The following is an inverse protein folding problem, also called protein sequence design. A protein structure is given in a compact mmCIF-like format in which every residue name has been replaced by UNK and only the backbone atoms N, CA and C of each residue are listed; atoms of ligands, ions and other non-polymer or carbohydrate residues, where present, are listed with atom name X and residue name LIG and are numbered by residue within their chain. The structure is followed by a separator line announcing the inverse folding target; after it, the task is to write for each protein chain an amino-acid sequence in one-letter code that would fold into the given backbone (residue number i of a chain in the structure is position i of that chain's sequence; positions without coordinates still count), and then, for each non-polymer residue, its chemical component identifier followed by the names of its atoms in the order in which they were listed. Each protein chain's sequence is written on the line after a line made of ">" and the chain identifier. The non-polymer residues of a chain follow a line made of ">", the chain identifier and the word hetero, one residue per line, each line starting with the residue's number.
data_IF_462777383288
#
_entry.id   IF_462777383288
#
_cell.length_a   1.000
_cell.length_b   1.000
_cell.length_c   1.000
_cell.angle_alpha   90.00
_cell.angle_beta   90.00
_cell.angle_gamma   90.00
#
_symmetry.space_group_name_H-M   'P 1'
#
loop_
_entity.id
_entity.type
_entity.pdbx_description
1 polymer ?
#
# COMPACT_ATOMS: atom_id res chain seq x y z
N UNK A 1 6.78 -38.06 -16.23
CA UNK A 1 6.35 -36.31 -16.22
C UNK A 1 7.87 -35.77 -16.42
N UNK A 2 8.49 -35.27 -17.27
CA UNK A 2 9.66 -34.64 -17.12
C UNK A 2 9.64 -33.81 -16.39
N UNK A 3 10.98 -33.29 -15.32
CA UNK A 3 11.22 -32.12 -14.06
C UNK A 3 10.83 -30.51 -14.85
N UNK A 4 9.10 -30.02 -14.12
CA UNK A 4 10.09 -28.94 -14.68
C UNK A 4 11.00 -27.53 -14.27
N UNK A 5 11.64 -27.86 -13.39
CA UNK A 5 12.72 -27.42 -12.78
C UNK A 5 13.96 -28.07 -13.13
N UNK A 6 15.39 -27.67 -13.69
CA UNK A 6 16.79 -28.11 -13.56
C UNK A 6 17.27 -27.16 -13.08
N UNK A 7 18.38 -27.94 -12.57
CA UNK A 7 19.38 -27.29 -12.02
C UNK A 7 20.91 -27.56 -12.60
N UNK A 8 21.54 -26.04 -12.52
CA UNK A 8 22.98 -26.13 -13.48
C UNK A 8 23.91 -26.44 -12.67
N UNK A 9 23.85 -26.18 -11.31
CA UNK A 9 24.52 -26.06 -9.99
C UNK A 9 24.97 -27.71 -9.67
N UNK A 10 26.50 -27.57 -9.74
CA UNK A 10 27.11 -28.94 -9.51
C UNK A 10 26.50 -29.65 -7.91
N UNK A 11 25.81 -28.76 -7.01
CA UNK A 11 25.29 -29.05 -6.07
C UNK A 11 23.58 -29.38 -5.55
N UNK A 12 23.17 -29.70 -7.21
CA UNK A 12 21.78 -29.32 -6.90
C UNK A 12 20.68 -29.80 -5.83
N UNK A 13 20.98 -30.32 -4.78
CA UNK A 13 20.63 -30.38 -3.32
C UNK A 13 19.59 -29.39 -2.82
N UNK A 14 21.14 -28.07 -2.55
CA UNK A 14 21.00 -26.72 -2.17
C UNK A 14 20.04 -25.91 -2.98
N UNK A 15 19.65 -26.48 -4.24
CA UNK A 15 18.25 -25.59 -4.73
C UNK A 15 17.33 -25.94 -4.48
N UNK A 16 17.29 -26.76 -3.56
CA UNK A 16 15.52 -26.88 -3.06
C UNK A 16 14.79 -26.24 -1.77
N UNK A 17 15.93 -25.93 -0.84
CA UNK A 17 15.38 -24.21 -0.26
C UNK A 17 15.24 -23.23 -0.74
N UNK A 18 16.29 -23.25 -1.80
CA UNK A 18 15.81 -21.78 -2.53
C UNK A 18 14.85 -21.43 -3.24
N UNK A 19 14.82 -22.34 -3.98
CA UNK A 19 12.93 -22.45 -4.64
C UNK A 19 11.80 -22.53 -3.68
N UNK A 20 12.10 -22.79 -2.80
CA UNK A 20 10.87 -23.23 -1.61
C UNK A 20 10.71 -22.12 -1.51
N UNK A 21 12.01 -21.23 -0.84
CA UNK A 21 11.70 -20.11 0.02
C UNK A 21 11.43 -18.72 -1.29
N UNK A 22 11.65 -19.14 -2.40
CA UNK A 22 11.27 -18.22 -3.48
C UNK A 22 9.96 -18.23 -3.70
N UNK A 23 9.08 -19.30 -3.61
CA UNK A 23 7.55 -20.06 -3.96
C UNK A 23 6.84 -19.17 -2.67
N UNK A 24 7.66 -19.45 -1.51
CA UNK A 24 6.50 -18.41 0.03
C UNK A 24 6.98 -17.03 -0.71
N UNK A 25 7.80 -16.58 -0.83
CA UNK A 25 7.68 -14.89 -1.28
C UNK A 25 7.06 -14.73 -2.48
N UNK A 26 7.11 -15.62 -3.40
CA UNK A 26 5.67 -15.07 -4.66
C UNK A 26 4.47 -15.55 -3.76
N UNK A 27 4.49 -15.99 -3.18
CA UNK A 27 2.71 -16.66 -2.64
C UNK A 27 2.35 -15.69 -1.52
N UNK A 28 3.26 -14.72 -0.66
CA UNK A 28 3.09 -13.74 0.09
C UNK A 28 2.76 -12.57 -0.67
N UNK A 29 3.95 -12.25 -1.88
CA UNK A 29 3.92 -11.03 -3.00
C UNK A 29 2.20 -11.35 -3.39
N UNK A 30 1.69 -12.25 -4.26
CA UNK A 30 0.64 -12.64 -4.79
C UNK A 30 -0.80 -12.25 -3.67
N UNK A 31 -0.62 -12.82 -2.20
CA UNK A 31 -1.80 -12.64 -1.66
C UNK A 31 -1.91 -11.15 -1.03
N UNK A 32 -0.50 -10.65 -0.92
CA UNK A 32 -1.07 -9.17 -0.69
C UNK A 32 -1.21 -8.36 -1.52
N UNK A 33 -0.80 -8.48 -2.92
CA UNK A 33 -1.48 -7.94 -4.25
C UNK A 33 -2.75 -7.99 -4.52
N UNK A 34 -3.16 -9.01 -4.33
CA UNK A 34 -4.71 -9.67 -4.17
C UNK A 34 -5.47 -8.76 -3.19
N UNK A 35 -4.79 -8.41 -2.07
CA UNK A 35 -5.31 -7.93 -1.06
C UNK A 35 -5.46 -6.32 -1.29
N UNK A 36 -5.05 -5.98 -1.81
CA UNK A 36 -4.71 -4.50 -2.40
C UNK A 36 -6.06 -4.22 -3.33
N UNK A 37 -5.64 -5.17 -4.69
CA UNK A 37 -6.87 -4.91 -5.63
C UNK A 37 -8.25 -5.06 -5.02
N UNK A 38 -8.41 -5.98 -4.31
CA UNK A 38 -10.30 -6.20 -3.73
C UNK A 38 -10.16 -4.74 -2.95
N UNK A 39 -9.42 -4.64 -2.31
CA UNK A 39 -9.67 -3.22 -1.42
C UNK A 39 -9.61 -2.04 -2.49
N UNK A 40 -9.18 -1.91 -2.91
CA UNK A 40 -9.33 -0.82 -3.99
C UNK A 40 -10.19 -0.54 -4.83
N UNK A 41 -10.45 -1.57 -5.45
CA UNK A 41 -11.48 -1.95 -5.95
C UNK A 41 -13.39 -1.80 -5.46
N UNK A 42 -13.10 -2.30 -3.86
CA UNK A 42 -14.61 -2.33 -3.79
C UNK A 42 -14.10 -0.09 -3.42
N UNK A 43 -13.57 0.14 -3.20
CA UNK A 43 -13.11 1.92 -2.76
C UNK A 43 -13.39 2.71 -3.85
N UNK A 44 -13.13 2.49 -4.87
CA UNK A 44 -13.47 3.09 -6.25
C UNK A 44 -14.32 3.00 -6.40
N UNK A 45 -15.26 1.71 -6.43
CA UNK A 45 -16.88 1.66 -6.43
C UNK A 45 -17.77 2.36 -5.26
N UNK A 46 -17.39 2.93 -4.45
CA UNK A 46 -18.03 3.55 -3.17
C UNK A 46 -17.09 4.98 -3.68
N UNK A 47 -16.44 4.97 -3.83
CA UNK A 47 -16.30 6.74 -4.56
C UNK A 47 -16.51 7.13 -5.79
N UNK A 48 -16.93 6.55 -6.82
CA UNK A 48 -18.03 6.68 -7.55
C UNK A 48 -19.21 6.61 -8.13
N UNK A 49 -19.87 5.95 -6.71
CA UNK A 49 -21.18 5.70 -6.26
C UNK A 49 -21.48 7.79 -5.44
N UNK A 50 -20.70 7.58 -4.64
CA UNK A 50 -20.86 9.14 -3.98
C UNK A 50 -20.91 10.30 -4.66
N UNK A 51 -19.55 9.97 -5.69
CA UNK A 51 -19.61 11.54 -6.77
C UNK A 51 -21.22 11.19 -7.46
N UNK A 52 -21.40 9.88 -7.80
CA UNK A 52 -22.45 9.82 -8.40
C UNK A 52 -23.99 10.72 -7.99
N UNK A 53 -24.04 10.45 -6.45
CA UNK A 53 -25.09 11.20 -5.89
C UNK A 53 -24.95 12.35 -5.35
N UNK A 54 -23.70 12.90 -5.52
CA UNK A 54 -23.55 14.24 -5.15
C UNK A 54 -23.39 15.39 -6.41
N UNK A 55 -23.51 14.23 -7.70
CA UNK A 55 -23.72 15.11 -8.86
C UNK A 55 -22.36 15.95 -9.61
N UNK A 56 -21.17 15.04 -8.93
CA UNK A 56 -20.00 15.77 -8.85
C UNK A 56 -19.03 15.10 -10.18
N UNK A 57 -18.12 15.89 -10.81
CA UNK A 57 -17.31 15.13 -12.01
C UNK A 57 -16.08 14.85 -11.49
N UNK A 58 -15.45 13.80 -11.79
CA UNK A 58 -13.89 13.13 -11.48
C UNK A 58 -13.13 14.54 -12.57
N UNK A 59 -12.04 14.75 -11.77
CA UNK A 59 -11.17 15.46 -13.18
C UNK A 59 -10.01 14.72 -13.65
N UNK A 60 -10.01 14.78 -15.11
CA UNK A 60 -9.44 13.70 -16.08
C UNK A 60 -7.74 13.73 -15.10
N UNK A 61 -7.47 15.27 -15.17
CA UNK A 61 -6.17 15.41 -14.58
C UNK A 61 -5.61 14.80 -13.24
N UNK A 62 -6.35 14.95 -12.57
CA UNK A 62 -6.50 14.13 -11.05
C UNK A 62 -6.06 12.93 -11.24
N UNK A 63 -7.11 12.21 -12.24
CA UNK A 63 -7.23 10.37 -12.06
C UNK A 63 -5.88 10.20 -13.11
N UNK A 64 -5.27 11.08 -13.75
CA UNK A 64 -4.01 10.83 -14.47
C UNK A 64 -3.03 10.66 -13.26
N UNK A 65 -2.89 11.55 -12.52
CA UNK A 65 -1.72 11.67 -11.19
C UNK A 65 -1.82 10.76 -10.49
N UNK A 66 -3.21 10.31 -10.53
CA UNK A 66 -3.42 9.93 -9.20
C UNK A 66 -3.37 7.76 -9.65
N UNK A 67 -3.58 7.36 -10.99
CA UNK A 67 -2.65 6.34 -11.50
C UNK A 67 -1.37 6.19 -11.46
N UNK A 68 -0.56 7.61 -11.85
CA UNK A 68 1.02 7.41 -11.79
C UNK A 68 1.59 6.83 -10.74
N UNK A 69 1.00 7.97 -9.73
CA UNK A 69 1.63 7.58 -7.98
C UNK A 69 1.33 6.16 -7.74
N UNK A 70 0.17 5.83 -8.18
CA UNK A 70 -0.72 4.06 -7.57
C UNK A 70 0.72 3.36 -8.54
N UNK A 71 1.19 3.49 -9.62
CA UNK A 71 1.80 2.68 -10.62
C UNK A 71 3.19 2.97 -9.38
N UNK A 72 4.19 3.93 -9.34
CA UNK A 72 5.30 4.02 -8.63
C UNK A 72 4.89 3.16 -7.14
N UNK A 73 3.64 3.19 -6.11
CA UNK A 73 3.79 2.72 -5.30
C UNK A 73 3.78 1.34 -5.35
N UNK A 74 3.07 0.85 -6.12
CA UNK A 74 3.00 -0.51 -6.77
C UNK A 74 3.85 -1.35 -7.57
N UNK A 75 5.03 -0.18 -8.08
CA UNK A 75 6.49 -0.78 -8.33
C UNK A 75 7.72 -0.73 -6.64
N UNK A 76 6.98 -0.09 -6.16
CA UNK A 76 7.98 0.09 -4.94
C UNK A 76 7.34 -1.52 -3.72
N UNK A 77 6.20 -1.69 -3.89
CA UNK A 77 5.77 -2.65 -3.62
C UNK A 77 6.34 -4.57 -4.12
N UNK A 78 7.20 -4.08 -5.27
CA UNK A 78 7.46 -4.72 -6.13
C UNK A 78 8.74 -5.04 -5.60
N UNK A 79 9.47 -4.02 -5.86
CA UNK A 79 10.93 -3.99 -5.44
C UNK A 79 10.90 -4.22 -3.62
N UNK A 80 11.51 -5.25 -3.74
CA UNK A 80 11.58 -5.49 -1.80
C UNK A 80 11.66 -7.16 -2.10
N UNK A 81 11.90 -8.06 -3.25
CA UNK A 81 11.97 -9.42 -3.25
C UNK A 81 13.65 -9.78 -2.64
N UNK A 82 14.34 -9.05 -2.01
CA UNK A 82 15.94 -9.17 -1.62
C UNK A 82 14.95 -9.48 0.06
N UNK A 83 14.01 -10.47 -0.20
CA UNK A 83 14.20 -11.26 1.33
C UNK A 83 14.92 -11.01 2.37
N UNK A 84 14.54 -10.29 3.33
CA UNK A 84 15.53 -11.05 4.22
C UNK A 84 16.17 -12.31 4.58
N UNK A 85 15.18 -13.33 4.72
CA UNK A 85 14.92 -14.93 4.98
C UNK A 85 15.90 -15.76 3.55
N UNK A 86 16.18 -16.47 3.81
CA UNK A 86 16.68 -17.57 2.23
C UNK A 86 15.32 -18.75 2.22
N UNK A 87 14.83 -19.29 3.34
CA UNK A 87 13.28 -20.07 3.52
C UNK A 87 13.36 -19.68 4.75
N UNK A 88 12.19 -18.32 4.77
CA UNK A 88 11.57 -17.85 5.68
C UNK A 88 10.33 -18.96 6.73
N UNK A 89 10.69 -18.76 8.09
CA UNK A 89 10.23 -19.63 8.71
C UNK A 89 8.62 -20.58 8.79
N UNK A 90 7.98 -19.47 8.76
CA UNK A 90 6.94 -19.10 8.76
C UNK A 90 6.08 -19.12 7.47
N UNK A 91 5.20 -20.06 7.28
CA UNK A 91 4.10 -20.23 5.60
C UNK A 91 3.28 -19.14 5.75
N UNK A 92 3.30 -18.75 4.37
CA UNK A 92 2.45 -17.67 4.14
C UNK A 92 0.97 -17.79 3.76
N UNK A 93 -0.04 -17.05 3.71
CA UNK A 93 -1.13 -17.54 3.46
C UNK A 93 -1.73 -17.96 2.26
N UNK A 94 -2.28 -19.28 2.40
CA UNK A 94 -2.28 -19.75 0.77
C UNK A 94 -3.92 -19.66 -0.05
N UNK A 95 -4.64 -18.85 1.36
CA UNK A 95 -6.11 -18.13 0.47
C UNK A 95 -6.44 -16.92 1.45
N UNK A 96 -6.80 -16.45 0.21
CA UNK A 96 -7.42 -14.96 0.86
C UNK A 96 -8.80 -15.03 2.01
N UNK A 97 -9.11 -16.29 1.84
CA UNK A 97 -10.40 -16.69 2.97
C UNK A 97 -10.01 -17.02 4.38
N UNK A 98 -8.47 -16.55 4.37
CA UNK A 98 -8.15 -17.26 5.84
C UNK A 98 -8.91 -15.81 7.14
N UNK A 99 -9.55 -16.53 8.46
CA UNK A 99 -10.41 -15.65 8.98
C UNK A 99 -9.52 -14.12 9.36
N UNK A 100 -8.32 -14.04 9.44
CA UNK A 100 -7.72 -12.65 9.53
C UNK A 100 -7.84 -11.85 8.64
N UNK A 101 -7.70 -12.64 7.52
CA UNK A 101 -7.30 -11.39 5.66
C UNK A 101 -9.07 -11.01 5.98
N UNK A 102 -10.29 -11.56 6.07
CA UNK A 102 -11.10 -11.44 5.78
C UNK A 102 -11.52 -10.36 6.63
N UNK A 103 -11.85 -10.24 7.72
CA UNK A 103 -11.85 -9.61 9.41
C UNK A 103 -11.07 -8.33 8.76
N UNK A 104 -9.72 -8.51 8.72
CA UNK A 104 -8.79 -7.56 8.12
C UNK A 104 -9.36 -6.72 7.06
N UNK A 105 -9.67 -6.94 5.69
CA UNK A 105 -10.40 -6.27 4.22
C UNK A 105 -11.89 -5.75 4.80
N UNK A 106 -12.78 -6.38 5.49
CA UNK A 106 -14.09 -5.70 6.29
C UNK A 106 -13.70 -4.59 6.67
N UNK A 107 -12.64 -4.28 7.75
CA UNK A 107 -12.63 -3.34 9.01
C UNK A 107 -11.65 -2.47 8.00
N UNK A 108 -10.71 -2.94 7.35
CA UNK A 108 -10.61 -1.34 6.22
C UNK A 108 -11.50 -1.24 5.36
N UNK A 109 -12.50 -1.83 4.65
CA UNK A 109 -13.29 -0.98 3.64
C UNK A 109 -14.70 -0.45 4.33
N UNK A 110 -15.04 -0.53 5.88
CA UNK A 110 -16.06 0.20 7.09
C UNK A 110 -15.04 1.43 7.28
N UNK A 111 -13.86 1.03 7.39
CA UNK A 111 -13.48 2.47 7.52
C UNK A 111 -13.09 3.52 6.58
N UNK A 112 -12.68 3.02 5.51
CA UNK A 112 -13.02 3.82 4.17
C UNK A 112 -13.78 4.15 3.86
N UNK A 113 -15.18 3.72 3.81
CA UNK A 113 -16.51 3.64 3.50
C UNK A 113 -16.97 5.19 4.67
N UNK A 114 -16.77 4.91 6.17
CA UNK A 114 -16.97 5.99 6.97
C UNK A 114 -16.52 6.95 7.05
N UNK A 115 -14.92 7.01 6.45
CA UNK A 115 -14.43 8.58 6.61
C UNK A 115 -14.57 9.31 5.12
N UNK A 116 -14.88 8.56 3.93
CA UNK A 116 -15.32 9.24 2.77
C UNK A 116 -16.73 9.49 3.20
N UNK A 117 -17.83 8.71 3.91
CA UNK A 117 -18.93 8.96 4.16
C UNK A 117 -18.46 10.65 5.10
N UNK A 118 -18.48 11.04 5.95
CA UNK A 118 -17.75 11.90 7.10
C UNK A 118 -17.37 12.96 6.22
N UNK A 119 -16.81 12.81 5.28
CA UNK A 119 -15.69 14.08 4.22
C UNK A 119 -16.98 14.14 3.72
N UNK A 120 -17.61 13.62 2.83
CA UNK A 120 -18.74 13.87 1.78
C UNK A 120 -19.62 14.99 2.96
N UNK A 121 -20.00 14.34 3.83
CA UNK A 121 -21.28 14.63 4.62
C UNK A 121 -20.63 16.51 4.87
N UNK A 122 -19.63 16.49 5.38
CA UNK A 122 -18.63 17.91 5.70
C UNK A 122 -18.53 18.68 4.72
N UNK A 123 -18.37 18.51 3.03
CA UNK A 123 -18.49 19.29 2.03
C UNK A 123 -19.51 20.07 1.49
N UNK A 124 -21.05 19.58 2.10
CA UNK A 124 -22.06 19.94 1.97
C UNK A 124 -22.22 20.97 2.17
N UNK A 125 -20.94 22.20 2.81
CA UNK A 125 -21.73 23.49 3.63
C UNK A 125 -21.29 24.43 2.62
N UNK A 126 -21.63 24.90 1.26
CA UNK A 126 -21.32 25.74 0.70
C UNK A 126 -22.65 26.03 -0.65
N UNK A 127 -22.23 26.98 -1.57
CA UNK A 127 -23.24 27.03 -2.46
C UNK A 127 -22.71 25.41 -3.55
N UNK A 128 -23.93 25.27 -4.10
CA UNK A 128 -23.88 24.22 -4.52
C UNK A 128 -22.94 23.70 -5.93
N UNK A 129 -22.85 25.01 -6.38
CA UNK A 129 -21.24 24.99 -7.57
C UNK A 129 -19.98 24.77 -7.28
N UNK A 130 -19.89 25.44 -5.65
CA UNK A 130 -18.54 25.70 -5.15
C UNK A 130 -18.58 23.97 -4.79
N UNK A 131 -19.51 24.08 -4.08
CA UNK A 131 -19.72 21.65 -2.99
C UNK A 131 -18.91 21.14 -4.07
N UNK A 132 -19.60 20.73 -5.51
CA UNK A 132 -18.98 19.95 -6.55
C UNK A 132 -17.42 19.70 -6.70
N UNK A 133 -16.87 21.32 -6.88
CA UNK A 133 -15.51 21.12 -6.78
C UNK A 133 -14.56 21.14 -5.44
N UNK A 134 -15.16 21.46 -4.40
CA UNK A 134 -14.36 21.14 -3.00
C UNK A 134 -14.51 19.95 -2.54
N UNK A 135 -15.69 19.07 -2.96
CA UNK A 135 -16.49 17.61 -2.90
C UNK A 135 -14.95 16.36 -3.93
N UNK A 136 -14.89 16.92 -4.61
CA UNK A 136 -14.40 16.35 -6.06
C UNK A 136 -12.67 16.28 -4.99
N UNK A 137 -12.11 17.81 -5.03
CA UNK A 137 -10.90 17.90 -4.33
C UNK A 137 -10.73 16.83 -3.20
N UNK A 138 -11.73 16.72 -1.90
CA UNK A 138 -11.44 16.23 -1.07
C UNK A 138 -11.60 15.18 -0.92
N UNK A 139 -12.62 14.36 -2.19
CA UNK A 139 -12.19 12.90 -2.02
C UNK A 139 -11.13 12.36 -3.07
N UNK A 140 -10.43 13.16 -4.02
CA UNK A 140 -9.29 12.74 -4.32
C UNK A 140 -8.12 12.86 -3.50
N UNK A 141 -7.81 13.49 -2.54
CA UNK A 141 -6.83 13.99 -1.38
C UNK A 141 -7.27 12.53 -0.71
N UNK A 142 -8.38 12.31 0.03
CA UNK A 142 -8.89 11.05 0.76
C UNK A 142 -8.44 9.60 0.18
N UNK A 143 -8.85 9.19 -1.49
CA UNK A 143 -8.56 8.38 -2.08
C UNK A 143 -7.22 8.32 -2.53
N UNK A 144 -6.17 9.43 -2.55
CA UNK A 144 -4.88 8.95 -2.58
C UNK A 144 -4.07 8.56 -1.03
N UNK A 145 -4.85 9.20 0.06
CA UNK A 145 -4.41 8.83 0.92
C UNK A 145 -5.08 7.35 1.37
N UNK A 146 -5.99 6.83 1.31
CA UNK A 146 -6.75 5.64 1.22
C UNK A 146 -5.21 4.42 0.61
N UNK A 147 -5.26 4.59 -0.64
CA UNK A 147 -4.43 3.68 -1.22
C UNK A 147 -3.40 3.24 -0.59
N UNK A 148 -2.71 4.75 -0.07
CA UNK A 148 -1.33 4.40 1.10
C UNK A 148 -1.52 3.63 2.33
N UNK A 149 -3.02 3.98 2.90
CA UNK A 149 -3.29 3.43 4.16
C UNK A 149 -3.46 1.69 3.56
N UNK A 150 -4.30 1.21 2.72
CA UNK A 150 -4.16 -0.32 2.06
C UNK A 150 -3.07 -0.67 1.73
N UNK A 151 -2.05 -0.11 0.79
CA UNK A 151 -1.01 -0.43 0.57
C UNK A 151 0.08 -0.89 1.78
N UNK A 152 0.40 0.06 2.02
CA UNK A 152 1.06 0.01 3.94
C UNK A 152 0.23 -1.20 4.51
N UNK A 153 -0.79 -1.42 5.18
CA UNK A 153 -2.08 -2.34 5.71
C UNK A 153 -1.13 -4.18 5.48
N UNK A 154 -1.23 -4.20 4.34
CA UNK A 154 -1.34 -5.09 3.33
C UNK A 154 -0.10 -5.50 3.01
N UNK A 155 1.35 -5.09 3.34
CA UNK A 155 2.49 -4.69 2.77
C UNK A 155 2.75 -6.63 3.57
N UNK A 156 3.32 -7.13 2.51
CA UNK A 156 3.68 -8.44 2.66
C UNK A 156 4.89 -8.33 4.16
N UNK A 157 6.24 -7.57 3.92
CA UNK A 157 6.85 -6.96 5.01
C UNK A 157 7.68 -8.64 5.62
N UNK A 158 8.73 -8.70 6.66
CA UNK A 158 9.02 -9.78 7.15
C UNK A 158 7.96 -10.72 7.25
N UNK A 159 8.40 -12.31 7.23
CA UNK A 159 10.12 -12.19 6.78
C UNK A 159 10.06 -12.94 5.16
N UNK A 160 9.18 -12.24 4.28
CA UNK A 160 8.67 -12.47 3.22
C UNK A 160 9.66 -11.46 1.66
N UNK A 161 9.83 -10.35 2.52
CA UNK A 161 10.17 -9.19 2.09
C UNK A 161 11.01 -8.26 3.07
N UNK A 162 11.85 -7.30 2.71
CA UNK A 162 11.88 -5.76 3.17
C UNK A 162 11.00 -5.62 4.31
N UNK A 163 11.75 -5.01 5.07
CA UNK A 163 10.51 -4.19 6.16
C UNK A 163 10.16 -2.50 5.13
N UNK A 164 9.29 -2.02 5.91
CA UNK A 164 9.20 -0.88 5.08
C UNK A 164 10.29 0.08 5.35
N UNK A 165 10.79 0.11 6.36
CA UNK A 165 11.97 1.40 6.17
C UNK A 165 13.21 0.69 5.30
N UNK A 166 13.40 -0.33 5.46
CA UNK A 166 13.99 -0.85 4.65
C UNK A 166 14.14 -0.62 2.62
N UNK A 167 12.92 -0.37 2.64
CA UNK A 167 12.10 -0.08 0.97
C UNK A 167 12.57 1.28 1.01
N UNK A 168 13.62 2.09 0.68
CA UNK A 168 13.89 3.05 0.24
C UNK A 168 12.87 3.96 -0.45
N UNK A 169 12.68 3.28 -1.93
CA UNK A 169 12.11 3.33 -3.19
C UNK A 169 10.29 3.78 -2.69
N UNK A 170 9.65 2.54 -1.69
CA UNK A 170 8.49 2.25 -1.29
C UNK A 170 8.15 3.71 -0.29
N UNK A 171 9.53 3.83 0.58
CA UNK A 171 8.73 4.83 1.61
C UNK A 171 9.24 6.25 1.09
N UNK A 172 10.34 6.59 -0.59
CA UNK A 172 9.64 7.41 -0.90
C UNK A 172 8.97 7.80 -2.01
N UNK A 173 8.05 6.82 -2.52
CA UNK A 173 7.41 6.98 -2.94
C UNK A 173 6.19 7.47 -2.42
N UNK A 174 5.76 6.65 -0.97
CA UNK A 174 4.52 6.87 -0.21
C UNK A 174 4.53 8.32 0.24
N UNK A 175 5.90 8.45 1.09
CA UNK A 175 6.29 10.12 1.48
C UNK A 175 6.07 11.22 0.22
N UNK A 176 6.74 10.71 -0.93
CA UNK A 176 5.80 11.62 -1.65
C UNK A 176 4.57 11.91 -2.00
N UNK A 177 3.26 10.89 -2.03
CA UNK A 177 1.98 10.41 -1.75
C UNK A 177 1.87 11.74 -1.26
N UNK A 178 1.59 11.28 0.48
CA UNK A 178 1.39 12.36 1.17
C UNK A 178 1.65 13.86 1.50
N UNK A 179 3.16 14.18 0.69
CA UNK A 179 2.75 15.68 0.18
C UNK A 179 2.21 15.83 -0.23
N UNK A 180 1.77 14.87 -1.63
CA UNK A 180 1.05 15.54 -2.69
C UNK A 180 -0.53 16.19 -1.59
N UNK A 181 -0.56 14.93 -0.88
CA UNK A 181 -1.98 14.90 -0.15
C UNK A 181 -2.08 16.39 1.24
N UNK A 182 -0.90 16.61 2.00
CA UNK A 182 -0.94 17.69 2.73
C UNK A 182 -0.74 18.48 2.15
N UNK A 183 0.10 18.71 0.86
CA UNK A 183 -0.40 20.67 0.40
C UNK A 183 -1.72 20.74 0.06
N UNK A 184 -2.33 19.92 -0.71
CA UNK A 184 -3.61 20.25 -1.80
C UNK A 184 -4.33 20.18 0.03
N UNK A 185 -4.51 20.02 1.16
CA UNK A 185 -5.13 20.02 2.33
C UNK A 185 -4.61 21.44 2.41
N UNK A 186 -3.09 22.00 2.85
CA UNK A 186 -3.04 22.88 3.04
C UNK A 186 -3.47 24.38 2.35
N UNK A 187 -3.89 23.86 0.87
CA UNK A 187 -4.12 25.21 -0.25
C UNK A 187 -2.74 25.61 -0.65
N UNK A 188 -1.28 24.94 -0.38
CA UNK A 188 -0.48 25.45 -1.29
C UNK A 188 -0.52 25.32 -2.77
N UNK A 189 -0.32 26.41 -3.05
CA UNK A 189 -0.79 26.66 -4.65
C UNK A 189 0.53 26.52 -5.97
N UNK A 190 1.22 25.19 -5.24
CA UNK A 190 2.09 24.26 -5.90
C UNK A 190 1.73 24.15 -7.53
N UNK A 191 2.36 24.21 -8.65
CA UNK A 191 2.49 24.00 -9.66
C UNK A 191 1.40 22.61 -9.84
N UNK A 192 1.80 21.32 -9.53
CA UNK A 192 0.87 20.26 -9.32
C UNK A 192 -0.34 20.48 -8.99
N UNK A 193 -0.76 21.42 -7.85
CA UNK A 193 -2.09 21.21 -7.43
C UNK A 193 -3.04 22.17 -8.45
N UNK A 194 -2.32 23.52 -9.24
CA UNK A 194 -3.37 24.02 -10.00
C UNK A 194 -3.33 22.81 -11.86
N UNK A 195 -2.32 22.17 -11.57
CA UNK A 195 -2.68 20.80 -12.97
C UNK A 195 -3.78 20.42 -12.88
N UNK A 196 -3.84 19.35 -11.34
CA UNK A 196 -5.23 18.58 -11.00
C UNK A 196 -6.08 19.47 -10.90
N UNK A 197 -6.39 20.78 -11.04
CA UNK A 197 -7.57 21.99 -10.51
C UNK A 197 -7.98 21.58 -8.77
N UNK A 198 -7.43 21.17 -8.07
CA UNK A 198 -7.36 21.54 -6.29
C UNK A 198 -7.97 22.61 -6.24
N UNK A 199 -8.98 22.59 -5.75
CA UNK A 199 -10.07 24.00 -5.16
C UNK A 199 -9.59 24.18 -3.78
N UNK A 200 -9.53 25.08 -3.50
CA UNK A 200 -9.19 25.54 -1.67
C UNK A 200 -10.20 25.05 -1.31
N UNK A 201 -9.54 24.44 0.03
CA UNK A 201 -10.71 23.98 0.99
C UNK A 201 -11.28 25.01 2.10
N UNK A 202 -12.44 24.81 2.35
CA UNK A 202 -12.79 25.67 3.76
C UNK A 202 -12.07 24.52 5.00
N UNK A 203 -11.72 25.75 5.97
CA UNK A 203 -11.12 25.67 7.28
C UNK A 203 -11.50 24.34 7.50
N UNK A 204 -12.97 24.57 8.04
CA UNK A 204 -13.72 23.67 8.76
C UNK A 204 -13.41 22.08 8.43
N UNK A 205 -13.12 22.23 6.68
CA UNK A 205 -13.22 20.81 5.87
C UNK A 205 -11.36 20.31 5.99
N UNK A 206 -10.61 21.32 5.69
CA UNK A 206 -9.24 20.86 5.80
C UNK A 206 -9.46 20.35 7.51
N UNK A 207 -9.78 21.10 8.43
CA UNK A 207 -9.18 19.98 9.59
C UNK A 207 -10.28 18.27 9.56
N UNK A 208 -11.56 18.61 9.07
CA UNK A 208 -12.45 17.46 9.36
C UNK A 208 -11.47 16.20 8.35
N UNK A 209 -10.58 16.67 7.15
CA UNK A 209 -9.98 15.63 6.00
C UNK A 209 -8.67 15.45 6.25
N UNK A 210 -7.66 16.73 7.53
CA UNK A 210 -6.53 16.06 8.50
C UNK A 210 -7.01 14.83 9.27
N UNK A 211 -8.32 14.51 10.12
CA UNK A 211 -8.36 14.11 11.15
C UNK A 211 -8.58 12.74 10.32
N UNK A 212 -9.43 12.86 9.24
CA UNK A 212 -9.71 11.59 8.38
C UNK A 212 -8.32 10.64 7.41
N UNK A 213 -7.59 11.76 7.33
CA UNK A 213 -6.29 11.20 6.56
C UNK A 213 -5.39 10.51 7.72
N UNK A 214 -5.54 11.03 9.00
CA UNK A 214 -4.98 10.50 9.99
C UNK A 214 -5.72 9.14 10.76
N UNK A 215 -6.62 8.95 10.89
CA UNK A 215 -7.47 7.93 11.09
C UNK A 215 -7.54 6.80 9.80
N UNK A 216 -7.68 7.06 8.62
CA UNK A 216 -7.21 6.13 7.69
C UNK A 216 -6.14 5.02 8.01
N UNK A 217 -4.88 6.12 8.31
CA UNK A 217 -3.47 5.53 7.99
C UNK A 217 -3.63 5.08 9.14
N UNK A 218 -3.64 5.41 10.56
CA UNK A 218 -4.07 4.64 12.23
C UNK A 218 -4.95 3.63 11.96
N UNK A 219 -6.51 3.76 11.73
CA UNK A 219 -7.22 2.98 12.00
C UNK A 219 -6.88 2.07 11.32
N UNK A 220 -6.71 1.91 9.81
CA UNK A 220 -6.77 0.74 9.25
C UNK A 220 -5.49 -0.20 9.74
N UNK A 221 -4.50 0.08 10.14
CA UNK A 221 -3.42 -0.60 10.40
C UNK A 221 -3.93 -1.11 11.58
N UNK A 222 -4.18 -0.67 12.74
CA UNK A 222 -5.28 -1.05 13.67
C UNK A 222 -5.39 -2.19 14.03
N UNK A 223 -6.57 -1.55 13.17
CA UNK A 223 -7.22 -2.88 13.52
C UNK A 223 -7.28 -4.32 12.38
N UNK A 224 -6.08 -4.01 11.39
CA UNK A 224 -5.75 -4.95 10.42
C UNK A 224 -5.14 -5.61 11.78
N UNK A 225 -3.72 -5.26 12.61
CA UNK A 225 -2.93 -5.73 13.32
C UNK A 225 -3.53 -6.45 14.48
N UNK A 226 -4.79 -5.81 14.93
CA UNK A 226 -5.99 -6.77 15.34
C UNK A 226 -6.31 -8.07 15.05
N UNK A 227 -7.06 -7.98 14.05
CA UNK A 227 -7.59 -9.26 13.27
C UNK A 227 -6.57 -10.37 12.85
N UNK A 228 -4.98 -10.51 12.93
CA UNK A 228 -3.89 -10.56 12.74
C UNK A 228 -3.45 -11.25 14.28
N UNK A 229 -3.66 -10.61 15.17
CA UNK A 229 -3.20 -11.24 16.44
C UNK A 229 -4.43 -11.95 17.20
N UNK A 230 -5.48 -11.58 16.92
CA UNK A 230 -7.11 -13.14 17.14
C UNK A 230 -6.78 -14.25 16.46
N UNK A 231 -6.05 -13.97 15.07
CA UNK A 231 -6.30 -15.32 14.38
C UNK A 231 -5.24 -15.80 13.61
N UNK A 232 -3.78 -15.14 13.85
CA UNK A 232 -2.69 -15.26 12.84
C UNK A 232 -1.46 -15.07 13.71
N UNK A 233 -1.83 -15.32 15.13
CA UNK A 233 -0.35 -14.94 16.00
C UNK A 233 1.55 -15.24 15.51
N UNK A 234 1.03 -15.88 14.50
CA UNK A 234 2.27 -16.30 14.40
C UNK A 234 2.83 -15.93 13.38
N UNK A 235 1.89 -15.35 12.16
CA UNK A 235 2.54 -14.59 11.33
C UNK A 235 3.02 -13.14 11.76
N UNK A 236 1.88 -12.89 12.60
CA UNK A 236 2.67 -11.05 13.83
C UNK A 236 3.54 -11.39 14.22
N UNK A 237 3.91 -11.98 15.32
CA UNK A 237 5.33 -12.64 15.69
C UNK A 237 6.49 -12.62 14.63
N UNK A 238 6.46 -13.17 13.33
CA UNK A 238 7.32 -13.20 12.26
C UNK A 238 7.76 -12.23 11.75
N UNK A 239 6.62 -10.86 11.97
CA UNK A 239 7.04 -9.95 10.71
C UNK A 239 7.81 -8.72 12.20
N UNK A 240 7.20 -8.81 13.26
CA UNK A 240 8.29 -8.57 14.31
C UNK A 240 9.24 -8.89 15.25
N UNK A 241 9.54 -10.20 14.18
CA UNK A 241 10.98 -10.56 15.23
C UNK A 241 12.54 -9.72 14.74
N UNK A 242 13.34 -9.69 16.02
CA UNK A 242 14.49 -9.22 14.89
C UNK A 242 14.99 -9.85 14.20
N UNK A 243 15.89 -9.11 13.46
CA UNK A 243 16.67 -9.64 12.13
C UNK A 243 17.73 -10.63 12.78
N UNK A 244 17.78 -11.77 11.48
CA UNK A 244 18.71 -13.17 11.53
C UNK A 244 19.91 -12.19 11.55
N UNK A 245 20.82 -12.95 12.52
CA UNK A 245 22.11 -12.14 12.52
C UNK A 245 23.39 -12.36 11.01
N UNK A 246 22.39 -13.09 10.74
CA UNK A 246 23.44 -13.64 8.92
C UNK A 246 22.91 -12.46 8.04
N UNK A 247 21.79 -11.90 8.43
CA UNK A 247 20.53 -10.91 7.49
C UNK A 247 21.74 -9.61 6.87
N UNK A 248 22.63 -8.88 8.08
CA UNK A 248 22.82 -7.79 8.67
C UNK A 248 24.60 -8.07 7.89
N UNK A 249 24.99 -8.98 6.88
CA UNK A 249 26.11 -8.78 6.02
C UNK A 249 25.23 -8.51 5.13
N UNK A 250 25.85 -7.24 4.97
CA UNK A 250 25.91 -6.67 2.96
C UNK A 250 25.95 -7.29 2.24
N UNK A 251 25.61 -8.07 1.50
CA UNK A 251 26.09 -9.24 0.41
C UNK A 251 27.97 -8.22 0.00
N UNK A 252 28.61 -8.88 0.24
CA UNK A 252 29.88 -7.72 -0.77
C UNK A 252 29.24 -7.63 -1.82
N UNK A 253 29.53 -6.60 -2.15
CA UNK A 253 28.95 -6.01 -3.71
C UNK A 253 29.27 -7.30 -4.68
N UNK A 254 28.24 -7.62 -5.15
CA UNK A 254 28.52 -8.75 -6.36
C UNK A 254 28.56 -7.83 -7.56
N UNK A 255 29.79 -7.41 -8.36
CA UNK A 255 30.10 -6.77 -9.60
C UNK A 255 28.96 -7.45 -9.88
N UNK A 256 27.46 -7.00 -10.90
CA UNK A 256 26.56 -7.29 -11.58
C UNK A 256 27.44 -7.38 -12.78
N UNK A 257 28.59 -6.53 -12.99
CA UNK A 257 28.86 -6.36 -14.96
C UNK A 257 30.57 -7.08 -14.82
N UNK A 258 30.69 -7.86 -13.55
CA UNK A 258 32.73 -8.10 -13.81
C UNK A 258 33.30 -8.02 -14.30
N UNK A 259 33.29 -6.42 -13.71
CA UNK A 259 34.70 -5.29 -13.98
C UNK A 259 35.22 -5.01 -13.01
N UNK A 260 35.13 -5.79 -11.78
CA UNK A 260 36.20 -6.12 -10.61
C UNK A 260 37.59 -6.91 -11.34
N UNK A 261 38.23 -6.23 -11.92
CA UNK A 261 39.84 -6.61 -13.26
C UNK A 261 40.59 -7.02 -11.86
N UNK A 262 40.45 -7.65 -10.81
CA UNK A 262 41.40 -8.44 -9.96
C UNK A 262 42.42 -9.58 -11.07
N UNK A 263 43.45 -8.89 -11.16
CA UNK A 263 44.43 -9.83 -11.84
C UNK A 263 44.17 -11.52 -11.38
#
# INVERSE_FOLDING_TARGET
>A
TAAPFTSSSQHGIATAPILLGMARKSQAHIVQTLLIIVISSLMEGYDLFTRYDEDATESDRGVLVLYLVFGLVATGLSIGNDAEEILPTVKPNRSLFHPSLILSILSQVATHIGFTTLVTRAAKHGDRADQKTILNTALLLLFLTQNIATSLTNYAGRPFKLSIPDNTFLVAGMAGVMTIVFSGIGGLSGSLARYMKLTPLPDRLKKILTVAVCGELFGTFVLSRIAEAVFDLPRLEARTAPRPPWVTAKAPAVDPWGMDGRP
#
